data_IF_910646667711
#
_entry.id   IF_910646667711
#
_cell.length_a   1.000
_cell.length_b   1.000
_cell.length_c   1.000
_cell.angle_alpha   90.00
_cell.angle_beta   90.00
_cell.angle_gamma   90.00
#
_symmetry.space_group_name_H-M   'P 1'
#
loop_
_entity.id
_entity.type
_entity.pdbx_description
1 polymer ?
#
# COMPACT_ATOMS: atom_id res chain seq x y z
N UNK A 1 -20.67 -4.69 -14.26
CA UNK A 1 -19.88 -6.27 -15.17
C UNK A 1 -18.33 -5.34 -14.73
N UNK A 2 -17.81 -5.83 -13.88
CA UNK A 2 -16.26 -5.38 -13.80
C UNK A 2 -15.64 -6.02 -15.12
N UNK A 3 -14.70 -4.98 -15.54
CA UNK A 3 -14.11 -4.89 -16.67
C UNK A 3 -12.40 -6.18 -16.65
N UNK A 4 -12.35 -7.09 -17.62
CA UNK A 4 -11.07 -7.81 -16.99
C UNK A 4 -9.58 -6.55 -17.13
N UNK A 5 -8.67 -7.09 -16.76
CA UNK A 5 -7.50 -6.22 -17.26
C UNK A 5 -7.07 -6.31 -18.39
N UNK A 6 -7.50 -7.05 -19.06
CA UNK A 6 -6.95 -7.21 -20.50
C UNK A 6 -7.44 -5.93 -21.20
N UNK A 7 -9.10 -6.24 -21.59
CA UNK A 7 -9.62 -5.03 -21.44
C UNK A 7 -9.82 -3.28 -21.45
N UNK A 8 -9.24 -3.38 -19.79
CA UNK A 8 -8.64 -2.44 -19.68
C UNK A 8 -7.50 -1.93 -20.51
N UNK A 9 -6.51 -2.69 -20.44
CA UNK A 9 -5.42 -2.61 -21.35
C UNK A 9 -5.62 -2.35 -22.28
N UNK A 10 -6.49 -2.79 -23.17
CA UNK A 10 -6.73 -2.87 -24.93
C UNK A 10 -7.50 -1.44 -24.66
N UNK A 11 -8.19 -1.05 -23.61
CA UNK A 11 -9.05 0.53 -23.82
C UNK A 11 -7.96 1.34 -23.61
N UNK A 12 -6.84 0.95 -22.83
CA UNK A 12 -5.62 2.40 -22.79
C UNK A 12 -4.56 2.47 -23.53
N UNK A 13 -4.48 1.24 -24.16
CA UNK A 13 -3.80 1.55 -25.68
C UNK A 13 -4.18 2.73 -26.92
N UNK A 14 -5.44 2.57 -27.24
CA UNK A 14 -6.28 3.22 -28.00
C UNK A 14 -6.11 4.95 -27.26
N UNK A 15 -5.54 5.94 -28.60
CA UNK A 15 -4.99 7.24 -28.19
C UNK A 15 -6.29 8.17 -27.78
N UNK A 16 -7.52 7.75 -28.10
CA UNK A 16 -8.71 8.44 -27.78
C UNK A 16 -9.64 7.95 -26.55
N UNK A 17 -8.92 7.04 -25.82
CA UNK A 17 -9.78 6.69 -24.51
C UNK A 17 -8.73 6.20 -23.42
N UNK A 18 -7.56 6.55 -23.58
CA UNK A 18 -6.50 6.24 -22.46
C UNK A 18 -6.96 7.19 -20.81
N UNK A 19 -7.77 8.08 -20.87
CA UNK A 19 -7.92 8.96 -19.87
C UNK A 19 -9.33 7.58 -19.30
N UNK A 20 -10.15 7.16 -20.13
CA UNK A 20 -11.51 6.92 -19.29
C UNK A 20 -11.08 5.16 -19.17
N UNK A 21 -10.21 4.58 -19.73
CA UNK A 21 -9.54 2.99 -19.77
C UNK A 21 -8.83 3.69 -17.94
N UNK A 22 -7.92 4.27 -17.92
CA UNK A 22 -7.13 4.42 -16.49
C UNK A 22 -8.57 5.02 -15.22
N UNK A 23 -9.62 5.81 -15.85
CA UNK A 23 -10.55 6.06 -14.60
C UNK A 23 -10.91 4.76 -14.31
N UNK A 24 -11.17 3.93 -15.17
CA UNK A 24 -12.08 2.24 -14.63
C UNK A 24 -10.71 1.63 -13.99
N UNK A 25 -9.80 1.73 -14.51
CA UNK A 25 -8.67 1.10 -13.55
C UNK A 25 -8.66 1.21 -12.14
N UNK A 26 -8.38 2.57 -11.76
CA UNK A 26 -8.30 4.09 -10.78
C UNK A 26 -9.83 3.08 -10.18
N UNK A 27 -10.77 2.90 -10.79
CA UNK A 27 -12.31 2.85 -10.20
C UNK A 27 -12.50 1.41 -9.38
N UNK A 28 -11.57 0.41 -10.23
CA UNK A 28 -11.33 -0.79 -9.95
C UNK A 28 -10.64 -1.32 -8.81
N UNK A 29 -9.57 -0.56 -8.75
CA UNK A 29 -7.97 -1.06 -7.78
C UNK A 29 -8.28 0.14 -6.79
N UNK A 30 -8.70 1.14 -6.87
CA UNK A 30 -8.29 1.85 -5.47
C UNK A 30 -8.44 1.59 -4.43
N UNK A 31 -9.65 1.02 -3.91
CA UNK A 31 -9.75 0.53 -2.33
C UNK A 31 -8.97 -0.17 -2.04
N UNK A 32 -8.47 -1.47 -2.63
CA UNK A 32 -7.67 -2.58 -2.43
C UNK A 32 -6.25 -2.39 -2.56
N UNK A 33 -5.74 -0.91 -3.09
CA UNK A 33 -4.26 -0.27 -3.26
C UNK A 33 -4.53 0.79 -1.96
N UNK A 34 -5.23 1.41 -1.24
CA UNK A 34 -5.60 2.12 -0.22
C UNK A 34 -5.57 1.54 0.93
N UNK A 35 -6.24 0.36 1.25
CA UNK A 35 -5.62 -0.96 2.40
C UNK A 35 -4.80 -1.28 2.55
N UNK A 36 -4.39 -1.74 1.37
CA UNK A 36 -3.09 -2.11 1.00
C UNK A 36 -2.17 -0.79 1.64
N UNK A 37 -1.98 -0.01 1.42
CA UNK A 37 -1.09 0.97 2.10
C UNK A 37 -1.37 1.77 3.18
N UNK A 38 -2.69 1.51 3.65
CA UNK A 38 -3.30 1.97 5.31
C UNK A 38 -2.77 0.84 6.25
N UNK A 39 -2.46 -0.40 5.72
CA UNK A 39 -1.40 -1.06 6.63
C UNK A 39 -0.28 -0.84 6.99
N UNK A 40 0.17 -0.47 6.45
CA UNK A 40 1.85 0.41 6.23
C UNK A 40 2.08 1.70 6.60
N UNK A 41 0.73 2.35 6.66
CA UNK A 41 0.83 4.15 7.09
C UNK A 41 -0.60 4.06 8.09
N UNK A 42 -0.23 4.95 9.42
CA UNK A 42 -1.13 5.02 10.34
C UNK A 42 -2.41 6.13 9.57
N UNK A 43 -1.67 7.46 9.66
CA UNK A 43 -2.74 8.04 9.19
C UNK A 43 -3.11 8.27 7.74
N UNK A 44 -4.57 8.59 7.71
CA UNK A 44 -5.71 8.33 7.14
C UNK A 44 -4.81 9.29 5.21
N UNK A 45 -4.34 10.48 5.73
CA UNK A 45 -4.11 11.79 4.88
C UNK A 45 -3.31 11.18 4.36
N UNK A 46 -2.06 11.01 4.86
CA UNK A 46 -0.89 10.19 4.22
C UNK A 46 -1.40 9.60 3.46
N UNK A 47 -2.02 8.41 4.13
CA UNK A 47 -2.36 7.29 2.72
C UNK A 47 -3.35 7.43 1.91
N UNK A 48 -3.97 8.80 1.51
CA UNK A 48 -5.16 9.30 0.54
C UNK A 48 -3.43 9.94 -0.43
N UNK A 49 -2.34 10.61 0.08
CA UNK A 49 -1.25 11.04 -0.95
C UNK A 49 -0.31 10.00 -1.36
N UNK A 50 -0.34 9.23 -1.06
CA UNK A 50 0.45 7.72 -0.90
C UNK A 50 -0.22 7.25 -2.52
N UNK A 51 -1.81 7.08 -2.27
CA UNK A 51 -2.31 6.00 -3.14
C UNK A 51 -2.56 6.92 -4.14
N UNK A 52 -2.43 8.92 -4.38
CA UNK A 52 -3.08 9.24 -5.30
C UNK A 52 -1.58 9.34 -6.17
N UNK A 53 0.18 9.58 -5.64
CA UNK A 53 1.52 8.76 -6.61
C UNK A 53 1.19 8.13 -6.74
N UNK A 54 0.94 6.83 -6.45
CA UNK A 54 0.71 5.70 -6.91
C UNK A 54 0.36 5.42 -8.22
N UNK A 55 -1.12 5.88 -8.30
CA UNK A 55 -1.87 6.40 -9.43
C UNK A 55 -1.28 7.21 -10.62
N UNK A 56 -0.35 7.91 -9.86
CA UNK A 56 0.16 8.80 -10.94
C UNK A 56 1.38 8.27 -11.67
N UNK A 57 2.41 7.71 -10.80
CA UNK A 57 3.41 6.69 -11.39
C UNK A 57 2.97 5.49 -12.17
N UNK A 58 1.94 4.82 -12.00
CA UNK A 58 0.94 4.12 -12.65
C UNK A 58 0.89 4.39 -13.87
N UNK A 59 0.07 5.84 -14.42
CA UNK A 59 -0.18 6.75 -15.12
C UNK A 59 0.76 6.74 -16.00
N UNK A 60 2.04 6.89 -15.87
CA UNK A 60 3.39 7.20 -16.24
C UNK A 60 3.97 6.05 -16.70
N UNK A 61 3.98 4.94 -16.12
CA UNK A 61 4.37 3.88 -16.59
C UNK A 61 3.75 2.75 -17.53
N UNK A 62 2.23 2.74 -17.44
CA UNK A 62 0.88 1.73 -18.09
C UNK A 62 1.52 1.65 -19.75
N UNK A 63 1.96 2.70 -20.62
CA UNK A 63 2.59 2.47 -21.78
C UNK A 63 3.38 1.56 -21.64
N UNK A 64 4.43 1.27 -20.35
CA UNK A 64 5.89 0.75 -20.68
C UNK A 64 5.22 -0.85 -19.82
N UNK A 65 4.64 -1.56 -19.99
CA UNK A 65 3.75 -2.18 -19.04
C UNK A 65 3.54 -3.48 -19.94
N UNK A 66 4.42 -4.34 -19.96
CA UNK A 66 4.58 -5.56 -20.81
C UNK A 66 3.90 -6.74 -20.50
N UNK A 67 3.20 -6.56 -19.40
CA UNK A 67 2.11 -7.61 -19.38
C UNK A 67 2.96 -9.37 -19.03
N UNK A 68 4.23 -9.27 -18.67
CA UNK A 68 4.98 -10.30 -17.77
C UNK A 68 4.66 -10.54 -16.69
N UNK A 69 3.72 -9.90 -15.75
CA UNK A 69 3.13 -9.92 -14.30
C UNK A 69 1.61 -9.67 -14.50
N UNK A 70 0.52 -10.03 -13.52
CA UNK A 70 -0.50 -9.68 -13.69
C UNK A 70 -0.68 -8.31 -13.41
N UNK A 71 -1.57 -7.16 -13.85
CA UNK A 71 -1.56 -6.10 -13.67
C UNK A 71 -1.70 -5.25 -12.31
N UNK A 72 -2.42 -6.34 -11.62
CA UNK A 72 -2.54 -6.09 -9.69
C UNK A 72 -1.26 -6.26 -9.15
N UNK A 73 -0.64 -6.84 -9.74
CA UNK A 73 0.87 -7.58 -9.35
C UNK A 73 1.48 -6.13 -9.20
N UNK A 74 1.28 -5.73 -10.69
CA UNK A 74 2.55 -4.66 -10.45
C UNK A 74 1.95 -2.78 -10.09
N UNK A 75 0.85 -2.72 -9.77
CA UNK A 75 0.60 -2.11 -9.13
C UNK A 75 0.73 -1.89 -7.61
N UNK A 76 0.42 -3.36 -6.85
CA UNK A 76 0.99 -3.61 -5.36
C UNK A 76 2.18 -3.32 -5.11
N UNK A 77 3.60 -3.56 -6.42
CA UNK A 77 4.24 -3.02 -6.36
C UNK A 77 4.69 -1.74 -6.39
N UNK A 78 4.06 -0.94 -7.29
CA UNK A 78 4.17 0.33 -7.19
C UNK A 78 3.83 1.16 -6.03
N UNK A 79 2.80 1.08 -5.30
CA UNK A 79 2.14 1.18 -4.13
C UNK A 79 2.83 0.92 -3.24
N UNK A 80 3.37 -0.46 -3.15
CA UNK A 80 4.67 -0.84 -2.19
C UNK A 80 5.76 0.24 -1.75
N UNK A 81 6.45 0.35 -2.74
CA UNK A 81 7.49 1.47 -3.37
C UNK A 81 7.17 2.84 -3.03
N UNK A 82 5.83 3.05 -3.22
CA UNK A 82 5.75 4.38 -3.23
C UNK A 82 5.45 4.32 -1.53
N UNK A 83 4.90 3.89 -0.85
CA UNK A 83 4.49 3.91 0.57
C UNK A 83 6.46 3.90 1.49
N UNK A 84 7.21 2.86 1.05
CA UNK A 84 8.34 2.98 1.45
C UNK A 84 8.85 4.24 1.44
N UNK A 85 9.04 5.09 0.24
CA UNK A 85 9.80 6.22 -0.16
C UNK A 85 9.30 7.45 0.74
N UNK A 86 7.81 7.49 0.92
CA UNK A 86 6.99 8.31 1.44
C UNK A 86 7.65 8.00 3.58
N UNK A 87 7.58 6.92 3.93
CA UNK A 87 8.38 6.60 5.12
C UNK A 87 10.10 7.13 5.53
N UNK A 88 10.99 6.72 4.33
CA UNK A 88 12.16 7.26 4.00
C UNK A 88 11.89 8.65 4.68
N UNK A 89 10.90 9.30 3.38
CA UNK A 89 11.07 11.12 3.52
C UNK A 89 10.64 11.87 4.78
N UNK A 90 9.45 10.91 5.52
CA UNK A 90 9.03 11.41 6.87
C UNK A 90 10.21 10.93 7.79
N UNK A 91 10.92 9.83 7.42
CA UNK A 91 11.56 10.12 8.36
C UNK A 91 13.02 10.93 9.05
N UNK A 92 13.10 11.15 7.18
CA UNK A 92 14.50 12.16 7.12
C UNK A 92 13.97 13.83 7.16
N UNK A 93 12.97 13.87 7.17
CA UNK A 93 12.48 15.67 7.75
C UNK A 93 12.10 15.87 9.45
N UNK A 94 12.25 15.00 9.84
CA UNK A 94 12.50 14.48 11.37
C UNK A 94 11.37 15.44 12.02
N UNK A 95 10.06 14.88 11.83
CA UNK A 95 8.94 15.47 12.86
C UNK A 95 8.09 14.04 12.63
N UNK A 96 7.84 13.44 13.81
CA UNK A 96 7.16 12.29 14.24
C UNK A 96 8.42 10.99 14.99
N UNK A 97 9.03 10.77 16.32
CA UNK A 97 9.70 10.09 16.68
C UNK A 97 8.60 8.25 16.82
N UNK A 98 9.88 7.72 16.36
CA UNK A 98 8.81 6.28 15.58
C UNK A 98 8.14 5.69 16.24
N UNK A 99 7.91 5.90 17.89
CA UNK A 99 6.99 5.71 19.25
C UNK A 99 5.60 5.41 18.62
N UNK A 100 5.50 6.72 17.23
CA UNK A 100 3.94 7.27 17.19
C UNK A 100 3.46 6.36 16.27
N UNK A 101 4.27 5.72 15.53
CA UNK A 101 4.25 4.98 13.78
C UNK A 101 3.73 3.41 14.59
N UNK A 102 3.66 3.51 16.10
CA UNK A 102 3.42 2.07 16.33
C UNK A 102 2.05 2.00 16.87
N UNK A 103 0.66 2.69 17.21
CA UNK A 103 0.05 2.76 17.60
C UNK A 103 -1.32 1.99 16.49
N UNK A 104 -1.39 1.57 15.39
CA UNK A 104 -2.07 2.59 14.54
C UNK A 104 -2.05 0.56 13.68
N UNK A 105 -1.36 0.10 13.80
CA UNK A 105 -1.91 -1.60 13.15
C UNK A 105 -2.52 -1.90 14.45
N UNK A 106 -4.07 -1.95 14.87
CA UNK A 106 -4.74 -3.32 15.36
C UNK A 106 -5.99 -1.92 16.14
N UNK A 107 -5.83 -0.57 16.17
CA UNK A 107 -6.60 0.11 17.39
C UNK A 107 -8.50 -0.12 16.92
N UNK A 108 -8.81 -0.41 15.56
CA UNK A 108 -10.48 -0.77 15.04
C UNK A 108 -10.90 -1.69 15.30
N UNK A 109 -11.27 -2.34 16.53
CA UNK A 109 -11.93 -3.93 16.42
C UNK A 109 -11.32 -5.08 17.30
N UNK A 110 -10.64 -4.76 18.17
CA UNK A 110 -10.30 -5.92 19.02
C UNK A 110 -10.59 -5.81 20.73
N UNK A 111 -11.85 -5.44 21.15
CA UNK A 111 -12.60 -5.36 22.17
C UNK A 111 -12.93 -7.06 22.14
N UNK A 112 -12.39 -8.12 21.60
CA UNK A 112 -12.48 -9.03 22.37
C UNK A 112 -11.46 -10.03 23.16
N UNK A 113 -12.19 -11.48 24.15
CA UNK A 113 -11.30 -11.51 24.71
C UNK A 113 -9.73 -12.00 25.08
N UNK A 114 -9.74 -11.79 23.86
CA UNK A 114 -7.86 -12.22 24.07
C UNK A 114 -6.78 -11.31 24.63
N UNK A 115 -7.38 -9.98 24.74
CA UNK A 115 -6.76 -9.05 25.87
C UNK A 115 -5.78 -9.75 26.80
N UNK A 116 -4.91 -10.54 26.71
CA UNK A 116 -4.56 -10.89 27.78
C UNK A 116 -2.86 -9.60 27.11
N UNK A 117 -2.24 -8.88 28.13
CA UNK A 117 -0.97 -8.28 27.75
C UNK A 117 0.05 -9.38 28.16
N UNK A 118 -0.21 -10.08 27.60
CA UNK A 118 1.46 -11.15 27.46
C UNK A 118 2.57 -10.00 27.29
N UNK A 119 3.65 -10.12 27.98
CA UNK A 119 4.50 -9.82 27.55
C UNK A 119 5.60 -10.40 26.74
N UNK A 120 5.55 -11.45 25.83
CA UNK A 120 5.72 -11.77 24.65
C UNK A 120 5.62 -10.95 23.21
N UNK A 121 3.81 -10.78 23.41
CA UNK A 121 3.05 -9.79 22.29
C UNK A 121 4.22 -8.66 22.30
N UNK A 122 4.42 -7.57 23.33
CA UNK A 122 5.01 -6.73 23.61
C UNK A 122 6.66 -6.66 23.22
N UNK A 123 7.24 -7.93 23.57
CA UNK A 123 8.79 -8.06 23.24
C UNK A 123 8.75 -8.78 21.87
N UNK A 124 8.18 -9.19 21.32
CA UNK A 124 7.62 -9.54 19.98
C UNK A 124 7.42 -8.06 18.76
N UNK A 125 6.87 -7.63 19.36
CA UNK A 125 6.23 -6.27 18.50
C UNK A 125 7.85 -5.07 18.59
N UNK A 126 8.30 -5.04 19.69
CA UNK A 126 10.21 -4.55 19.85
C UNK A 126 11.13 -5.09 19.45
N UNK A 127 10.72 -6.85 18.60
CA UNK A 127 12.01 -7.31 17.93
C UNK A 127 11.28 -7.27 16.48
N UNK A 128 10.51 -7.02 16.25
CA UNK A 128 10.29 -6.43 14.88
C UNK A 128 10.18 -4.75 14.39
N UNK A 129 10.91 -3.95 15.11
CA UNK A 129 10.51 -2.80 15.48
C UNK A 129 12.19 -2.44 14.74
N UNK A 130 13.29 -3.30 14.98
CA UNK A 130 14.76 -3.61 14.69
C UNK A 130 15.04 -3.73 13.56
N UNK A 131 13.48 -4.57 12.82
CA UNK A 131 14.07 -4.73 11.39
C UNK A 131 14.39 -3.77 10.25
N UNK A 132 15.25 -4.11 9.47
CA UNK A 132 14.82 -2.92 8.48
C UNK A 132 13.60 -3.16 7.82
N UNK A 133 13.13 -1.57 7.19
CA UNK A 133 12.23 -1.60 6.81
C UNK A 133 11.69 -2.32 5.64
N UNK A 134 12.77 -3.08 4.72
CA UNK A 134 12.23 -4.29 3.69
C UNK A 134 11.91 -5.61 4.39
N UNK A 135 12.17 -5.81 5.49
CA UNK A 135 12.11 -7.08 5.74
C UNK A 135 10.64 -6.82 6.84
N UNK A 136 10.73 -5.54 7.79
CA UNK A 136 9.68 -5.72 8.78
C UNK A 136 8.08 -5.84 7.93
N UNK A 137 8.10 -5.35 6.50
CA UNK A 137 7.05 -5.07 5.45
C UNK A 137 6.52 -6.65 4.92
N UNK A 138 7.69 -7.15 4.68
CA UNK A 138 7.85 -8.66 4.08
C UNK A 138 7.38 -10.04 5.55
N UNK A 139 7.47 -9.23 6.27
CA UNK A 139 7.04 -9.85 7.75
C UNK A 139 5.74 -9.71 7.89
N UNK A 140 5.23 -8.53 8.15
CA UNK A 140 3.79 -8.25 7.89
C UNK A 140 2.72 -9.14 6.84
N UNK A 141 3.29 -8.92 5.58
CA UNK A 141 2.99 -9.24 4.00
C UNK A 141 2.51 -10.80 4.38
N UNK A 142 3.60 -11.42 5.24
CA UNK A 142 3.09 -12.88 5.64
C UNK A 142 2.58 -13.16 6.79
N UNK A 143 2.39 -13.06 7.85
CA UNK A 143 1.76 -13.19 8.61
C UNK A 143 -0.04 -12.85 9.16
N UNK A 144 -0.23 -11.35 8.40
CA UNK A 144 -1.36 -10.56 8.59
C UNK A 144 -1.96 -10.48 7.23
N UNK A 145 -1.33 -11.11 5.55
CA UNK A 145 -2.33 -10.99 4.81
C UNK A 145 -3.21 -12.66 4.17
#
# INVERSE_FOLDING_TARGET
MSQSDEELLGLFQQKNKKEYAFGLLVKKYQQRLYWHIRRMLIDHDDTDDVLQNTFIKAWKGLDKFRSDSKLYTWLYRIATNETITFLNQKKSRGTTSFDDLSYGIGEESIEGPYYSGDEIQQKLYRAIDTLPEKQKLVFNMRYFD
#
